data_IF_431819595746
#
_entry.id   IF_431819595746
#
_cell.length_a   1.000
_cell.length_b   1.000
_cell.length_c   1.000
_cell.angle_alpha   90.00
_cell.angle_beta   90.00
_cell.angle_gamma   90.00
#
_symmetry.space_group_name_H-M   'P 1'
#
loop_
_entity.id
_entity.type
_entity.pdbx_description
1 polymer ?
#
# COMPACT_ATOMS: atom_id res chain seq x y z
N UNK A 1 15.54 0.88 7.93
CA UNK A 1 14.60 2.46 7.78
C UNK A 1 13.99 2.94 6.73
N UNK A 2 15.41 3.76 5.71
CA UNK A 2 15.16 4.51 4.62
C UNK A 2 15.16 3.62 3.22
N UNK A 3 15.57 2.78 3.13
CA UNK A 3 15.36 1.79 2.39
C UNK A 3 13.91 1.28 2.50
N UNK A 4 13.71 0.44 3.29
CA UNK A 4 12.55 0.19 3.82
C UNK A 4 11.73 0.89 3.00
N UNK A 5 11.23 2.07 2.89
CA UNK A 5 10.51 3.27 2.63
C UNK A 5 10.34 3.15 1.32
N UNK A 6 11.49 3.37 0.88
CA UNK A 6 11.80 3.16 -0.76
C UNK A 6 10.96 1.80 -1.23
N UNK A 7 11.40 0.30 -0.74
CA UNK A 7 10.48 -0.55 -0.68
C UNK A 7 9.52 -0.39 -1.09
N UNK A 8 8.54 -0.17 -0.36
CA UNK A 8 7.42 -0.03 0.41
C UNK A 8 6.70 1.10 -1.00
N UNK A 9 7.14 2.22 -1.04
CA UNK A 9 7.21 3.29 -2.05
C UNK A 9 7.17 2.43 -3.84
N UNK A 10 7.92 1.96 -3.72
CA UNK A 10 8.39 0.85 -5.30
C UNK A 10 7.28 0.23 -5.28
N UNK A 11 6.81 -0.85 -4.52
CA UNK A 11 5.80 -1.51 -4.31
C UNK A 11 4.62 -1.40 -4.58
N UNK A 12 4.10 -0.01 -3.92
CA UNK A 12 3.17 0.59 -4.14
C UNK A 12 2.72 1.20 -5.64
N UNK A 13 4.10 1.69 -6.25
CA UNK A 13 3.61 2.53 -7.65
C UNK A 13 3.91 0.76 -8.16
N UNK A 14 4.80 0.08 -8.63
CA UNK A 14 4.42 -1.11 -9.30
C UNK A 14 3.09 -1.68 -9.39
N UNK A 15 2.42 -2.09 -8.09
CA UNK A 15 1.12 -2.31 -7.78
C UNK A 15 -0.13 -1.71 -8.90
N UNK A 16 0.55 0.09 -8.57
CA UNK A 16 -0.39 1.23 -9.08
C UNK A 16 -0.43 0.52 -10.64
N UNK A 17 0.36 0.50 -11.17
CA UNK A 17 1.03 0.38 -12.63
C UNK A 17 0.48 -0.70 -13.08
N UNK A 18 0.42 -1.96 -12.75
CA UNK A 18 -0.30 -3.28 -12.74
C UNK A 18 -1.57 -3.33 -12.55
N UNK A 19 -2.05 -2.29 -11.86
CA UNK A 19 -3.49 -2.02 -11.61
C UNK A 19 -5.00 -1.23 -12.09
N UNK A 20 -4.38 -0.40 -13.17
CA UNK A 20 -4.78 0.95 -13.48
C UNK A 20 -5.27 1.42 -12.69
N UNK A 21 -3.71 1.90 -11.95
CA UNK A 21 -3.81 3.16 -10.49
C UNK A 21 -4.27 2.66 -9.67
N UNK A 22 -5.24 1.10 -9.24
CA UNK A 22 -5.27 0.73 -8.03
C UNK A 22 -4.56 0.31 -7.47
N UNK A 23 -4.83 -0.04 -5.76
CA UNK A 23 -4.02 0.03 -4.90
C UNK A 23 -4.26 -1.23 -3.75
N UNK A 24 -3.73 -1.72 -3.72
CA UNK A 24 -4.10 -3.17 -2.62
C UNK A 24 -3.18 -3.55 -1.95
N UNK A 25 -3.41 -2.97 -0.21
CA UNK A 25 -2.86 -3.59 1.24
C UNK A 25 -2.59 -4.88 0.87
N UNK A 26 -3.38 -5.57 0.54
CA UNK A 26 -2.45 -7.08 0.20
C UNK A 26 -2.11 -7.43 0.27
N UNK A 27 -2.01 -7.23 -1.66
CA UNK A 27 -0.95 -7.02 -2.83
C UNK A 27 0.96 -6.58 -2.88
N UNK A 28 0.61 -5.66 -1.99
CA UNK A 28 1.62 -4.80 -1.45
C UNK A 28 2.50 -5.34 -0.26
N UNK A 29 1.58 -6.14 0.59
CA UNK A 29 2.36 -7.08 1.33
C UNK A 29 2.99 -8.34 1.04
N UNK A 30 1.79 -8.85 0.62
CA UNK A 30 2.47 -9.97 0.00
C UNK A 30 4.02 -10.03 -0.86
N UNK A 31 3.87 -8.78 -1.80
CA UNK A 31 4.88 -8.67 -2.56
C UNK A 31 6.66 -8.09 -1.72
N UNK A 32 6.19 -7.64 -0.43
CA UNK A 32 6.99 -6.82 0.37
C UNK A 32 7.19 -8.36 1.67
N UNK A 33 6.57 -9.48 1.82
CA UNK A 33 6.43 -10.34 2.27
C UNK A 33 8.44 -11.12 2.48
N UNK A 34 9.13 -10.84 3.95
CA UNK A 34 10.04 -11.38 3.90
C UNK A 34 10.83 -10.23 3.53
N UNK A 35 10.90 -9.12 3.03
CA UNK A 35 11.68 -8.20 2.56
C UNK A 35 11.90 -6.58 2.95
N UNK A 36 11.23 -6.48 4.34
CA UNK A 36 10.65 -5.60 4.62
C UNK A 36 10.65 -5.72 6.02
N UNK A 37 11.52 -5.08 7.07
CA UNK A 37 12.00 -5.83 8.45
C UNK A 37 10.67 -5.08 9.64
N UNK A 38 9.69 -4.23 9.39
CA UNK A 38 8.89 -3.98 9.89
C UNK A 38 7.66 -3.31 9.36
N UNK A 39 6.46 -4.04 9.69
CA UNK A 39 5.01 -4.15 9.01
C UNK A 39 4.43 -2.69 9.49
N UNK A 40 4.73 -2.32 10.37
CA UNK A 40 3.95 -1.15 10.81
C UNK A 40 4.42 0.18 9.87
N UNK A 41 5.85 0.34 9.42
CA UNK A 41 5.54 1.05 8.56
C UNK A 41 5.45 1.34 6.94
N UNK A 42 4.72 0.09 6.52
CA UNK A 42 3.58 0.02 5.65
C UNK A 42 2.58 0.79 5.55
N UNK A 43 2.02 0.75 6.83
CA UNK A 43 0.29 1.61 7.28
C UNK A 43 0.55 3.20 7.39
N UNK A 44 2.42 3.19 7.98
CA UNK A 44 3.02 4.84 7.89
C UNK A 44 2.67 5.50 6.11
N UNK A 45 3.57 4.68 5.68
CA UNK A 45 4.13 4.99 3.94
C UNK A 45 2.43 5.72 3.56
N UNK A 46 1.63 4.62 3.49
CA UNK A 46 0.75 4.65 3.33
C UNK A 46 -0.29 5.99 3.35
N UNK A 47 -0.55 6.30 5.06
CA UNK A 47 -0.70 7.47 6.02
C UNK A 47 -0.04 8.87 5.16
N UNK A 48 0.91 8.62 5.04
CA UNK A 48 1.97 9.47 4.49
C UNK A 48 1.85 10.38 2.90
N UNK A 49 1.40 9.17 2.47
CA UNK A 49 1.22 9.12 0.48
C UNK A 49 -0.01 9.79 0.18
N UNK A 50 -1.17 9.70 1.88
CA UNK A 50 -2.61 9.90 1.64
C UNK A 50 -2.76 11.67 1.81
N UNK A 51 -1.99 12.07 2.76
CA UNK A 51 -1.65 12.98 3.47
C UNK A 51 -1.38 14.08 2.58
N UNK A 52 -0.21 13.51 1.60
CA UNK A 52 0.55 14.10 0.71
C UNK A 52 -0.19 14.32 -0.63
N UNK A 53 -1.56 13.79 -0.82
CA UNK A 53 -2.73 13.28 -2.03
C UNK A 53 -1.84 12.95 -3.07
N UNK A 54 -1.00 11.96 -2.74
CA UNK A 54 -0.57 10.82 -4.08
C UNK A 54 -1.65 10.17 -4.22
N UNK A 55 -2.02 9.50 -2.95
CA UNK A 55 -3.23 8.61 -3.13
C UNK A 55 -4.10 8.87 -2.54
N UNK A 56 -5.35 8.39 -2.92
CA UNK A 56 -7.08 8.68 -2.19
C UNK A 56 -7.28 7.10 -2.00
N UNK A 57 -8.18 7.20 -0.72
CA UNK A 57 -9.21 6.07 -0.51
C UNK A 57 -10.23 5.63 -1.58
N UNK A 58 -10.04 4.98 -2.33
CA UNK A 58 -10.81 4.00 -3.57
C UNK A 58 -11.98 3.72 -3.25
N UNK A 59 -11.81 2.51 -1.89
CA UNK A 59 -12.72 1.50 -1.40
C UNK A 59 -12.49 0.70 -0.23
N UNK A 60 -12.28 -0.48 -0.21
CA UNK A 60 -12.60 -1.69 1.16
C UNK A 60 -12.43 -2.69 0.34
N UNK A 61 -11.31 -3.76 0.98
CA UNK A 61 -11.32 -4.72 0.55
C UNK A 61 -11.23 -5.51 1.98
N UNK A 62 -11.40 -6.91 2.01
CA UNK A 62 -11.12 -7.96 2.80
C UNK A 62 -9.52 -8.29 3.19
N UNK A 63 -9.17 -8.30 4.54
CA UNK A 63 -7.67 -8.83 4.10
C UNK A 63 -7.48 -10.29 4.28
N UNK A 64 -6.46 -11.10 3.67
CA UNK A 64 -6.30 -12.12 3.78
C UNK A 64 -4.89 -12.44 3.84
N UNK A 65 -4.20 -11.80 5.08
CA UNK A 65 -3.59 -11.73 5.66
C UNK A 65 -3.05 -13.04 6.87
N UNK A 66 -2.64 -13.91 6.54
CA UNK A 66 -2.39 -15.25 6.70
C UNK A 66 -1.74 -15.32 8.18
N UNK A 67 -1.50 -14.48 8.67
CA UNK A 67 -0.77 -13.99 10.32
C UNK A 67 -2.19 -13.99 11.20
N UNK A 68 -3.05 -14.11 10.76
CA UNK A 68 -4.37 -14.45 12.05
C UNK A 68 -5.14 -12.78 12.48
N UNK A 69 -3.49 -11.82 12.87
CA UNK A 69 -3.98 -10.61 13.28
C UNK A 69 -5.28 -9.69 12.48
N UNK A 70 -5.29 -9.67 11.27
CA UNK A 70 -5.96 -9.05 10.36
C UNK A 70 -6.64 -9.96 9.80
N UNK A 71 -6.99 -11.23 9.67
CA UNK A 71 -7.71 -11.81 8.45
C UNK A 71 -9.00 -11.73 8.78
N UNK A 72 -9.59 -11.73 7.63
CA UNK A 72 -11.08 -11.09 7.78
C UNK A 72 -11.60 -9.43 8.09
N UNK A 73 -10.31 -8.63 8.49
CA UNK A 73 -10.62 -7.16 8.77
C UNK A 73 -10.79 -6.37 7.38
N UNK A 74 -11.66 -5.74 7.24
CA UNK A 74 -11.93 -4.18 6.31
C UNK A 74 -11.00 -3.92 6.29
N UNK A 75 -10.44 -3.57 5.12
CA UNK A 75 -9.26 -2.58 5.14
C UNK A 75 -9.23 -1.98 4.13
N UNK A 76 -8.45 -0.96 3.78
CA UNK A 76 -8.61 0.21 2.80
C UNK A 76 -8.03 0.10 1.28
N UNK A 77 -9.01 0.32 0.04
CA UNK A 77 -8.16 -0.11 -1.05
C UNK A 77 -7.82 1.26 -1.32
N UNK A 78 -6.69 1.36 -2.23
CA UNK A 78 -6.26 3.05 -2.74
C UNK A 78 -6.01 3.35 -4.39
N UNK A 79 -6.36 4.31 -4.37
CA UNK A 79 -5.88 4.71 -5.73
C UNK A 79 -4.60 5.73 -6.04
N UNK A 80 -3.80 5.80 -6.98
CA UNK A 80 -2.89 6.87 -7.16
C UNK A 80 -3.51 8.13 -7.93
N UNK A 81 -3.58 9.16 -7.49
CA UNK A 81 -4.41 10.13 -7.87
C UNK A 81 -3.42 10.65 -8.92
N UNK A 82 -4.31 10.96 -10.46
CA UNK A 82 -3.55 11.34 -11.25
C UNK A 82 -3.24 12.98 -10.79
N UNK A 83 -1.94 12.81 -10.02
CA UNK A 83 -1.22 14.71 -9.98
C UNK A 83 -0.28 14.40 -11.32
N UNK A 84 -1.00 15.19 -12.38
CA UNK A 84 -0.25 15.50 -13.77
C UNK A 84 0.40 16.87 -13.25
N UNK A 85 1.60 16.44 -13.10
CA UNK A 85 2.65 17.77 -13.12
C UNK A 85 2.49 18.58 -13.77
N UNK A 86 2.11 19.95 -13.08
CA UNK A 86 1.66 21.34 -13.97
C UNK A 86 3.32 21.98 -14.34
#
# INVERSE_FOLDING_TARGET
MEQDRDRIITSIRTDAAEHDGRISVNRVRRALTGQVGLPQMIGATYSSLARSGVIKVAGWEVSDDASGHHRGAVIRTWRLTERRSR
#
